data_IF_453199909096
#
_entry.id   IF_453199909096
#
_cell.length_a   1.000
_cell.length_b   1.000
_cell.length_c   1.000
_cell.angle_alpha   90.00
_cell.angle_beta   90.00
_cell.angle_gamma   90.00
#
_symmetry.space_group_name_H-M   'P 1'
#
loop_
_entity.id
_entity.type
_entity.pdbx_description
1 polymer ?
#
# COMPACT_ATOMS: atom_id res chain seq x y z
N UNK A 1 -5.34 0.45 -21.03
CA UNK A 1 -4.27 1.29 -22.06
C UNK A 1 -3.65 2.11 -22.27
N UNK A 2 -2.75 3.13 -22.52
CA UNK A 2 -2.19 4.01 -22.73
C UNK A 2 -0.94 4.29 -21.76
N UNK A 3 -0.46 2.83 -21.02
CA UNK A 3 0.38 3.18 -19.77
C UNK A 3 1.72 2.92 -21.06
N UNK A 4 2.62 3.95 -20.67
CA UNK A 4 3.94 3.63 -21.69
C UNK A 4 5.40 4.29 -20.26
N UNK A 5 6.27 3.56 -20.99
CA UNK A 5 7.58 3.60 -20.42
C UNK A 5 8.37 5.24 -20.31
N UNK A 6 7.56 5.96 -20.89
CA UNK A 6 8.37 7.48 -20.86
C UNK A 6 9.04 8.06 -22.38
N UNK A 7 8.96 6.94 -23.06
CA UNK A 7 10.27 6.23 -24.35
C UNK A 7 8.94 6.37 -25.38
N UNK A 8 7.57 5.96 -25.09
CA UNK A 8 6.80 5.63 -26.21
C UNK A 8 6.43 4.24 -26.18
N UNK A 9 7.03 3.08 -25.71
CA UNK A 9 7.06 2.19 -25.58
C UNK A 9 5.92 1.70 -24.45
N UNK A 10 4.81 0.60 -25.08
CA UNK A 10 3.44 0.77 -24.27
C UNK A 10 3.81 -0.30 -23.38
N UNK A 11 3.16 -0.20 -22.24
CA UNK A 11 3.27 -1.31 -21.13
C UNK A 11 1.82 -1.96 -20.73
N UNK A 12 2.35 -3.34 -20.50
CA UNK A 12 1.01 -3.99 -20.08
C UNK A 12 1.28 -4.89 -18.53
N UNK A 13 0.37 -5.29 -17.67
CA UNK A 13 0.43 -5.88 -16.99
C UNK A 13 -0.14 -7.34 -17.38
N UNK A 14 -0.29 -8.09 -16.24
CA UNK A 14 -1.36 -9.63 -16.60
C UNK A 14 -2.21 -9.19 -15.32
N UNK A 15 -1.53 -8.57 -14.13
CA UNK A 15 -2.32 -8.90 -12.98
C UNK A 15 -2.45 -7.73 -12.29
N UNK A 16 -3.48 -6.96 -11.55
CA UNK A 16 -3.36 -5.71 -11.13
C UNK A 16 -4.10 -6.00 -9.43
N UNK A 17 -3.03 -5.44 -8.80
CA UNK A 17 -3.16 -5.71 -7.21
C UNK A 17 -4.00 -4.41 -6.44
N UNK A 18 -5.08 -4.54 -5.79
CA UNK A 18 -4.80 -2.91 -4.80
C UNK A 18 -4.54 -2.96 -3.39
N UNK A 19 -3.73 -2.19 -3.11
CA UNK A 19 -3.16 -1.80 -1.78
C UNK A 19 -3.72 -0.57 -1.05
N UNK A 20 -4.24 -0.78 -0.03
CA UNK A 20 -5.02 0.31 0.99
C UNK A 20 -3.72 0.26 2.20
N UNK A 21 -2.81 1.49 2.25
CA UNK A 21 -2.53 1.75 3.81
C UNK A 21 -3.06 2.49 4.37
N UNK A 22 -3.14 2.16 5.93
CA UNK A 22 -4.12 3.47 6.74
C UNK A 22 -3.80 3.00 8.00
N UNK A 23 -3.06 4.06 8.64
CA UNK A 23 -2.88 3.97 10.39
C UNK A 23 -4.58 3.84 11.30
N UNK A 24 -4.28 3.52 12.27
CA UNK A 24 -5.93 3.02 12.95
C UNK A 24 -5.30 3.56 14.32
N UNK A 25 -6.06 4.58 15.13
CA UNK A 25 -5.74 4.99 16.13
C UNK A 25 -6.92 4.10 16.90
N UNK A 26 -6.78 3.25 18.00
CA UNK A 26 -7.81 2.45 18.50
C UNK A 26 -7.71 2.91 19.87
N UNK A 27 -8.49 3.44 20.78
CA UNK A 27 -8.46 4.09 22.14
C UNK A 27 -8.38 2.88 23.09
N UNK A 28 -8.14 2.46 23.96
CA UNK A 28 -7.68 1.35 24.98
C UNK A 28 -8.52 1.57 26.41
N UNK A 29 -9.37 1.08 27.28
CA UNK A 29 -9.71 1.31 28.54
C UNK A 29 -8.46 1.57 29.63
N UNK A 30 -9.09 1.70 30.64
CA UNK A 30 -8.12 1.96 31.90
C UNK A 30 -7.41 0.25 31.93
N UNK A 31 -8.06 -0.66 31.90
CA UNK A 31 -7.34 -2.17 31.51
C UNK A 31 -6.82 -2.49 30.70
N UNK A 32 -6.54 -1.42 29.72
CA UNK A 32 -5.52 -1.30 28.15
C UNK A 32 -5.95 -2.17 27.40
N UNK A 33 -7.52 -3.00 27.16
CA UNK A 33 -8.41 -3.68 26.24
C UNK A 33 -8.64 -2.53 25.19
N UNK A 34 -8.58 -2.69 23.84
CA UNK A 34 -8.99 -1.90 22.85
C UNK A 34 -10.53 -1.47 23.08
N UNK A 35 -11.15 -0.52 23.35
CA UNK A 35 -12.61 -0.30 23.18
C UNK A 35 -13.53 -0.20 21.69
N UNK A 36 -14.36 -1.24 22.14
CA UNK A 36 -15.75 -0.71 20.56
C UNK A 36 -16.44 0.43 20.88
N UNK A 37 -16.89 0.82 19.69
CA UNK A 37 -18.20 2.28 19.46
C UNK A 37 -19.21 1.43 18.75
N UNK A 38 -20.32 1.61 18.87
CA UNK A 38 -21.25 1.89 17.85
C UNK A 38 -21.82 2.32 17.02
N UNK A 39 -20.66 3.53 16.74
CA UNK A 39 -20.73 4.60 15.79
C UNK A 39 -19.48 5.36 15.86
N UNK A 40 -18.90 5.52 14.49
CA UNK A 40 -18.16 6.77 14.33
C UNK A 40 -17.77 8.18 15.28
N UNK A 41 -19.24 8.34 15.53
CA UNK A 41 -19.44 9.52 16.04
C UNK A 41 -19.15 9.80 17.81
N UNK A 42 -19.76 8.47 18.57
CA UNK A 42 -19.45 7.98 19.83
C UNK A 42 -17.31 7.73 19.33
N UNK A 43 -16.97 7.12 18.97
CA UNK A 43 -15.62 7.09 18.72
C UNK A 43 -15.01 8.21 18.98
N UNK A 44 -14.90 9.44 18.55
CA UNK A 44 -14.73 10.54 17.78
C UNK A 44 -13.59 11.35 18.94
N UNK A 45 -14.11 11.43 20.03
CA UNK A 45 -13.28 12.07 20.97
C UNK A 45 -12.21 11.03 21.70
N UNK A 46 -12.36 10.15 21.91
CA UNK A 46 -11.29 8.77 22.12
C UNK A 46 -10.45 8.92 21.27
N UNK A 47 -10.32 8.73 20.10
CA UNK A 47 -9.91 8.39 18.70
C UNK A 47 -9.30 9.72 18.47
N UNK A 48 -9.23 11.10 18.62
CA UNK A 48 -8.60 12.11 18.15
C UNK A 48 -7.60 12.43 19.60
N UNK A 49 -7.82 12.19 20.95
CA UNK A 49 -7.07 11.85 22.02
C UNK A 49 -5.64 10.94 21.39
N UNK A 50 -5.84 9.63 20.98
CA UNK A 50 -5.16 8.72 20.83
C UNK A 50 -4.26 9.71 19.27
N UNK A 51 -5.04 10.01 18.96
CA UNK A 51 -4.44 10.72 17.36
C UNK A 51 -2.90 11.78 17.62
N UNK A 52 -3.19 12.46 18.55
CA UNK A 52 -2.74 13.65 19.06
C UNK A 52 -1.23 13.65 19.03
N UNK A 53 -0.56 12.15 19.43
CA UNK A 53 0.57 11.60 19.76
C UNK A 53 1.17 11.43 17.97
N UNK A 54 0.20 11.07 17.26
CA UNK A 54 0.94 10.57 15.81
C UNK A 54 1.63 9.41 15.54
N UNK A 55 1.26 8.75 16.87
CA UNK A 55 1.65 7.08 16.91
C UNK A 55 0.36 6.12 16.56
N UNK A 56 0.25 5.60 14.97
CA UNK A 56 -0.59 4.33 15.25
C UNK A 56 -0.13 3.50 16.29
N UNK A 57 -1.58 2.75 16.52
CA UNK A 57 -2.27 1.79 17.22
C UNK A 57 -1.89 0.60 16.45
N UNK A 58 -1.96 0.43 15.62
CA UNK A 58 -2.13 -0.63 13.84
C UNK A 58 -1.64 0.30 12.27
N UNK A 59 -0.68 -0.33 12.00
CA UNK A 59 -0.70 -0.32 9.99
C UNK A 59 -1.12 -0.77 9.56
N UNK A 60 -2.10 -0.91 8.70
CA UNK A 60 -2.27 -2.07 7.73
C UNK A 60 -2.70 -1.97 6.24
N UNK A 61 -3.00 -3.06 5.93
CA UNK A 61 -3.13 -3.53 4.52
C UNK A 61 -4.68 -3.56 4.79
N UNK A 62 -5.51 -3.15 3.56
CA UNK A 62 -6.91 -3.69 3.06
C UNK A 62 -7.76 -3.61 4.45
N UNK A 63 -7.83 -2.94 5.37
CA UNK A 63 -8.59 -2.54 6.21
C UNK A 63 -8.41 -3.57 7.86
N UNK A 64 -7.17 -4.83 7.80
CA UNK A 64 -7.01 -4.89 8.88
C UNK A 64 -6.16 -5.81 8.95
N UNK A 65 -5.16 -5.97 9.92
CA UNK A 65 -4.19 -7.05 10.32
C UNK A 65 -4.22 -8.14 9.69
N UNK A 66 -3.14 -8.43 8.87
CA UNK A 66 -2.94 -9.87 8.28
C UNK A 66 -4.11 -9.99 7.13
N UNK A 67 -4.66 -9.03 6.21
CA UNK A 67 -5.43 -8.78 5.15
C UNK A 67 -4.89 -9.91 4.05
N UNK A 68 -4.05 -9.10 3.65
CA UNK A 68 -2.76 -9.74 2.77
C UNK A 68 -1.89 -10.83 3.21
N UNK A 69 -1.97 -11.20 3.93
CA UNK A 69 -0.49 -12.32 4.59
C UNK A 69 -1.22 -13.92 4.67
N UNK A 70 -0.29 -14.53 4.48
CA UNK A 70 -0.68 -16.36 4.36
C UNK A 70 -1.84 -16.77 3.45
N UNK A 71 -3.00 -17.49 4.16
CA UNK A 71 -3.76 -17.74 2.73
C UNK A 71 -4.16 -17.04 1.85
N UNK A 72 -4.36 -15.73 2.45
CA UNK A 72 -5.08 -14.44 1.90
C UNK A 72 -3.70 -13.95 0.83
N UNK A 73 -2.61 -14.25 1.06
CA UNK A 73 -1.66 -13.22 0.03
C UNK A 73 -1.94 -13.52 -1.19
N UNK A 74 -1.36 -12.46 -1.95
CA UNK A 74 -1.63 -12.33 -3.44
C UNK A 74 -0.77 -13.05 -4.00
N UNK A 75 -1.23 -13.31 -5.07
CA UNK A 75 -0.34 -14.27 -5.73
C UNK A 75 -0.35 -13.81 -7.51
N UNK A 76 1.18 -14.39 -7.89
CA UNK A 76 1.81 -14.25 -9.59
C UNK A 76 2.13 -15.78 -10.23
N UNK A 77 2.22 -15.93 -11.32
CA UNK A 77 3.57 -16.91 -11.54
C UNK A 77 4.62 -16.26 -12.43
N UNK A 78 5.32 -16.67 -12.31
CA UNK A 78 7.25 -16.60 -12.86
C UNK A 78 6.56 -15.74 -14.46
N UNK A 79 6.72 -14.73 -14.68
CA UNK A 79 6.68 -14.30 -15.89
C UNK A 79 5.97 -13.46 -15.57
N UNK A 80 4.72 -13.36 -14.79
CA UNK A 80 3.67 -12.31 -14.90
C UNK A 80 3.83 -10.96 -14.36
N UNK A 81 3.73 -9.99 -15.12
CA UNK A 81 3.81 -8.55 -14.66
C UNK A 81 3.02 -7.91 -13.77
N UNK A 82 2.68 -8.03 -13.09
CA UNK A 82 1.91 -7.31 -11.66
C UNK A 82 1.86 -5.56 -11.92
N UNK A 83 0.70 -4.84 -11.64
CA UNK A 83 0.25 -3.55 -11.54
C UNK A 83 0.52 -3.59 -9.98
N UNK A 84 0.99 -3.10 -8.83
CA UNK A 84 0.40 -2.54 -7.79
C UNK A 84 0.27 -1.15 -7.71
N UNK A 85 -1.33 -1.24 -7.60
CA UNK A 85 -2.21 0.61 -7.00
C UNK A 85 -2.03 0.78 -5.67
N UNK A 86 -0.80 1.51 -5.13
CA UNK A 86 -1.33 1.71 -3.56
C UNK A 86 -2.21 2.92 -3.37
N UNK A 87 -2.96 3.06 -2.43
CA UNK A 87 -3.49 4.40 -1.76
C UNK A 87 -2.90 4.34 -0.22
N UNK A 88 -2.52 5.59 0.12
CA UNK A 88 -1.76 5.50 1.58
C UNK A 88 -3.10 6.96 1.93
N UNK A 89 -3.25 6.21 3.38
CA UNK A 89 -4.14 7.02 4.03
C UNK A 89 -3.21 7.80 5.22
N UNK A 90 -3.50 8.83 5.62
CA UNK A 90 -3.31 9.02 7.01
C UNK A 90 -1.67 9.87 6.39
N UNK A 91 -0.08 8.84 7.09
CA UNK A 91 0.60 8.96 7.17
C UNK A 91 1.57 8.66 5.89
N UNK A 92 2.90 9.44 5.24
CA UNK A 92 3.27 8.87 4.17
C UNK A 92 4.15 8.02 4.44
N UNK A 93 4.13 6.86 3.56
CA UNK A 93 4.41 5.61 3.21
C UNK A 93 5.91 5.48 2.48
N UNK A 94 6.44 4.63 2.50
CA UNK A 94 7.53 3.83 2.01
C UNK A 94 7.46 2.55 1.47
N UNK A 95 6.56 2.38 0.26
CA UNK A 95 6.74 0.83 -0.51
C UNK A 95 7.67 0.31 -0.78
N UNK A 96 8.21 -0.50 -0.50
CA UNK A 96 9.48 -1.74 -0.98
C UNK A 96 8.90 -2.85 -0.96
N UNK A 97 9.27 -3.71 -2.13
CA UNK A 97 8.99 -5.29 -2.89
C UNK A 97 10.75 -6.06 -2.45
N UNK A 98 10.58 -6.69 -1.18
CA UNK A 98 11.50 -7.13 -0.94
C UNK A 98 11.43 -8.30 -2.02
N UNK A 99 12.58 -8.67 -2.77
CA UNK A 99 12.76 -9.97 -3.90
C UNK A 99 12.47 -9.58 -5.19
N UNK A 100 12.04 -8.24 -5.12
CA UNK A 100 12.66 -7.67 -6.91
C UNK A 100 12.02 -5.84 -6.35
N UNK A 101 12.59 -5.35 -7.61
CA UNK A 101 12.25 -3.81 -7.61
C UNK A 101 10.90 -2.97 -7.93
N UNK A 102 10.65 -2.25 -7.84
CA UNK A 102 9.95 -1.24 -8.87
C UNK A 102 10.42 -1.19 -10.43
N UNK A 103 9.83 -2.05 -11.50
CA UNK A 103 10.35 -2.25 -12.83
C UNK A 103 10.03 -0.38 -13.13
N UNK A 104 8.97 -0.02 -13.33
CA UNK A 104 8.21 1.13 -13.18
C UNK A 104 7.16 1.59 -12.10
N UNK A 105 7.47 3.26 -11.55
CA UNK A 105 6.94 3.56 -10.22
C UNK A 105 6.51 5.11 -10.91
N UNK A 106 5.16 5.33 -10.56
CA UNK A 106 4.40 6.54 -10.95
C UNK A 106 4.18 7.03 -9.20
N UNK A 107 5.08 7.32 -8.53
CA UNK A 107 4.82 7.58 -7.02
C UNK A 107 3.25 8.82 -6.87
N UNK A 108 3.67 9.49 -7.62
CA UNK A 108 2.23 10.35 -7.63
C UNK A 108 0.93 9.81 -8.13
N UNK A 109 1.10 8.49 -9.09
CA UNK A 109 -0.17 7.88 -9.36
C UNK A 109 -0.71 8.71 -10.90
N UNK A 110 0.36 9.83 -11.15
CA UNK A 110 -0.54 10.56 -12.78
C UNK A 110 0.59 9.45 -13.67
N UNK A 111 -0.40 8.81 -14.48
CA UNK A 111 0.39 7.66 -15.53
C UNK A 111 0.86 8.37 -16.86
N UNK A 112 0.11 9.50 -17.32
CA UNK A 112 0.75 10.56 -17.88
C UNK A 112 2.22 11.38 -17.95
N UNK A 113 2.81 10.82 -17.06
CA UNK A 113 4.39 11.17 -16.95
C UNK A 113 5.03 10.25 -17.26
N UNK A 114 5.88 10.16 -17.55
CA UNK A 114 7.03 9.10 -17.45
C UNK A 114 7.60 8.78 -16.08
N UNK A 115 7.62 6.79 -15.78
CA UNK A 115 7.75 6.70 -14.49
C UNK A 115 8.74 6.64 -14.90
N UNK A 116 9.72 6.57 -12.83
CA UNK A 116 10.74 6.12 -12.88
C UNK A 116 11.14 4.57 -12.58
N UNK A 117 12.11 4.31 -13.02
CA UNK A 117 12.28 2.68 -13.27
C UNK A 117 13.53 2.29 -12.15
N UNK A 118 13.52 0.69 -12.13
CA UNK A 118 14.33 -0.14 -11.31
C UNK A 118 14.54 0.53 -9.76
N UNK A 119 13.28 1.08 -9.10
CA UNK A 119 13.67 1.81 -7.68
C UNK A 119 13.07 0.39 -6.82
N UNK A 120 14.62 0.18 -5.61
CA UNK A 120 13.98 -0.38 -5.06
C UNK A 120 12.79 0.11 -3.55
N UNK A 121 13.17 1.32 -3.44
CA UNK A 121 11.82 1.91 -2.64
C UNK A 121 11.22 2.86 -3.00
N UNK A 122 9.86 3.66 -3.34
CA UNK A 122 9.44 4.84 -3.89
C UNK A 122 8.59 5.22 -2.31
N UNK A 123 8.10 6.36 -2.71
CA UNK A 123 7.61 7.43 -1.36
C UNK A 123 5.73 7.46 -1.95
N UNK A 124 5.49 7.32 -1.19
CA UNK A 124 3.57 7.82 -1.46
C UNK A 124 3.48 8.46 0.14
N UNK A 125 3.07 10.02 -0.10
CA UNK A 125 2.44 10.73 0.12
C UNK A 125 1.33 10.49 1.35
N UNK A 126 1.20 10.95 2.34
CA UNK A 126 -0.20 10.47 3.08
C UNK A 126 -1.43 11.66 2.37
N UNK A 127 -2.63 10.88 2.07
CA UNK A 127 -3.86 11.22 1.45
C UNK A 127 -3.53 11.42 -0.47
N UNK A 128 -2.37 10.36 -0.71
CA UNK A 128 -1.83 10.20 -2.32
C UNK A 128 -2.15 9.08 -2.92
N UNK A 129 -1.98 8.51 -3.85
CA UNK A 129 -1.86 7.30 -4.02
C UNK A 129 -0.49 7.02 -5.02
N UNK A 130 0.06 5.81 -5.69
CA UNK A 130 0.87 5.90 -6.50
C UNK A 130 0.67 4.11 -6.85
N UNK A 131 1.45 4.14 -7.82
CA UNK A 131 1.43 3.10 -8.57
C UNK A 131 3.29 1.99 -8.93
N UNK A 132 2.77 0.68 -9.24
CA UNK A 132 4.18 0.15 -9.53
C UNK A 132 4.48 -0.75 -10.15
N UNK A 133 4.58 -1.26 -11.59
CA UNK A 133 5.20 -2.55 -12.02
C UNK A 133 6.32 -3.51 -11.39
N UNK A 134 5.87 -4.92 -11.83
CA UNK A 134 7.18 -5.82 -11.20
C UNK A 134 6.91 -6.94 -12.16
N UNK A 135 7.67 -7.24 -13.01
CA UNK A 135 7.74 -8.61 -13.42
C UNK A 135 8.53 -9.63 -12.81
N UNK A 136 7.69 -11.00 -11.86
CA UNK A 136 8.23 -11.93 -11.14
C UNK A 136 8.81 -12.74 -11.89
N UNK A 137 10.01 -12.43 -11.70
CA UNK A 137 11.22 -13.23 -12.09
C UNK A 137 11.65 -14.40 -11.85
N UNK A 138 11.36 -14.92 -10.65
CA UNK A 138 11.98 -16.33 -9.40
C UNK A 138 10.38 -16.48 -8.79
N UNK A 139 10.83 -18.41 -8.59
CA UNK A 139 9.50 -18.46 -7.57
C UNK A 139 9.88 -17.80 -6.34
N UNK A 140 8.83 -18.10 -5.46
CA UNK A 140 9.27 -17.43 -3.89
C UNK A 140 7.87 -16.68 -2.84
N UNK A 141 8.90 -16.43 -2.20
CA UNK A 141 7.76 -15.25 -1.45
C UNK A 141 8.54 -14.24 -1.33
N UNK A 142 7.44 -13.29 -1.56
CA UNK A 142 7.70 -11.92 -1.52
C UNK A 142 7.20 -11.05 -0.33
N UNK A 143 7.71 -9.66 -0.04
CA UNK A 143 7.12 -8.81 1.08
C UNK A 143 6.89 -7.60 0.07
N UNK A 144 5.95 -7.26 0.95
CA UNK A 144 5.55 -6.03 0.28
C UNK A 144 5.84 -4.98 1.73
#
# INVERSE_FOLDING_TARGET
>A
DGLNDGKGHALHYDKIYYIGEQDMYVPKDAGGKYKSYDSPGEAYTDTEEVMRKLIPTHVVFNGKVGALTGKNALTAKVGETVMIVHSQANRDSRPHLIGGHGDYVWEAGKFSNAPQTGLETWFIRGGSAGAAMYTFLEPGIYAY
#
